data_IF_312681928726
#
_entry.id   IF_312681928726
#
_cell.length_a   1.000
_cell.length_b   1.000
_cell.length_c   1.000
_cell.angle_alpha   90.00
_cell.angle_beta   90.00
_cell.angle_gamma   90.00
#
_symmetry.space_group_name_H-M   'P 1'
#
loop_
_entity.id
_entity.type
_entity.pdbx_description
1 polymer ?
#
# COMPACT_ATOMS: atom_id res chain seq x y z
N UNK A 1 2.09 16.01 -18.86
CA UNK A 1 2.51 16.28 -17.91
C UNK A 1 3.05 15.34 -17.06
N UNK A 2 3.90 15.13 -16.36
CA UNK A 2 4.41 13.31 -15.95
C UNK A 2 3.33 13.35 -14.45
N UNK A 3 2.83 12.89 -14.05
CA UNK A 3 2.13 12.16 -12.80
C UNK A 3 2.48 10.90 -12.12
N UNK A 4 3.11 11.81 -10.99
CA UNK A 4 3.96 10.68 -10.17
C UNK A 4 3.31 9.28 -9.83
N UNK A 5 3.64 8.21 -10.12
CA UNK A 5 2.96 6.77 -10.06
C UNK A 5 3.97 5.90 -8.97
N UNK A 6 2.82 6.28 -7.49
CA UNK A 6 3.41 4.78 -6.85
C UNK A 6 3.09 3.38 -7.06
N UNK A 7 3.87 2.63 -7.17
CA UNK A 7 3.38 1.31 -7.68
C UNK A 7 3.75 0.50 -6.46
N UNK A 8 2.22 -0.14 -5.57
CA UNK A 8 1.82 -0.99 -4.59
C UNK A 8 1.81 -2.26 -4.64
N UNK A 9 2.40 -2.96 -4.54
CA UNK A 9 2.79 -4.07 -5.08
C UNK A 9 3.26 -5.57 -4.75
N UNK A 10 3.53 -7.07 -4.75
CA UNK A 10 4.25 -7.67 -3.98
C UNK A 10 5.22 -8.29 -5.46
N UNK A 11 5.04 -7.88 -6.32
CA UNK A 11 6.21 -8.55 -7.45
C UNK A 11 7.25 -7.55 -8.21
N UNK A 12 8.46 -7.33 -7.56
CA UNK A 12 9.35 -6.38 -7.34
C UNK A 12 9.68 -5.99 -9.30
N UNK A 13 9.21 -6.82 -10.09
CA UNK A 13 9.56 -6.75 -11.51
C UNK A 13 8.71 -7.04 -12.32
N UNK A 14 7.43 -6.68 -11.48
CA UNK A 14 6.78 -6.96 -12.70
C UNK A 14 6.33 -5.56 -13.48
N UNK A 15 5.48 -5.50 -14.73
CA UNK A 15 5.10 -4.40 -15.44
C UNK A 15 4.65 -3.43 -14.60
N UNK A 16 3.70 -3.26 -13.56
CA UNK A 16 3.45 -1.83 -12.72
C UNK A 16 5.07 -1.58 -11.62
N UNK A 17 5.66 -1.98 -11.39
CA UNK A 17 7.14 -1.73 -10.79
C UNK A 17 7.81 -0.93 -12.10
N UNK A 18 7.79 -1.90 -13.35
CA UNK A 18 8.69 -1.02 -14.01
C UNK A 18 7.96 -0.06 -14.97
N UNK A 19 6.62 0.48 -14.30
CA UNK A 19 6.14 1.72 -15.01
C UNK A 19 5.81 3.03 -14.44
N UNK A 20 5.67 2.36 -12.56
CA UNK A 20 5.93 3.19 -11.34
C UNK A 20 7.34 3.75 -11.36
N UNK A 21 7.11 5.03 -10.69
CA UNK A 21 7.94 6.01 -9.93
C UNK A 21 9.00 5.42 -8.50
N UNK A 22 8.15 4.70 -7.64
CA UNK A 22 8.32 4.53 -6.28
C UNK A 22 7.76 2.95 -5.95
N UNK A 23 8.43 2.26 -5.91
CA UNK A 23 7.75 0.70 -5.37
C UNK A 23 7.89 0.46 -4.03
N UNK A 24 6.76 0.35 -3.77
CA UNK A 24 6.07 -0.14 -2.58
C UNK A 24 5.77 -1.36 -2.22
N UNK A 25 6.62 -2.33 -1.42
CA UNK A 25 6.45 -3.52 -1.87
C UNK A 25 5.27 -3.62 -0.31
N UNK A 26 4.34 -4.80 -0.74
CA UNK A 26 3.05 -5.40 -0.22
C UNK A 26 3.67 -6.76 0.02
N UNK A 27 4.49 -7.56 -0.77
CA UNK A 27 4.14 -8.78 -0.68
C UNK A 27 4.67 -9.56 0.85
N UNK A 28 3.64 -10.88 0.56
CA UNK A 28 3.24 -11.56 1.55
C UNK A 28 4.09 -12.95 1.00
N UNK A 29 4.91 -13.54 2.14
CA UNK A 29 5.35 -14.69 2.34
C UNK A 29 4.37 -16.17 1.72
N UNK A 30 3.57 -16.16 2.14
CA UNK A 30 1.96 -17.10 1.68
C UNK A 30 0.79 -16.04 2.22
N UNK A 31 -0.11 -16.80 1.08
CA UNK A 31 -1.49 -16.58 1.81
C UNK A 31 -1.88 -17.11 2.67
N UNK A 32 -3.16 -16.69 3.76
CA UNK A 32 -3.98 -17.68 4.58
C UNK A 32 -4.62 -18.63 4.15
N UNK A 33 -4.61 -18.87 2.69
CA UNK A 33 -5.35 -19.54 1.87
C UNK A 33 -5.00 -20.88 2.16
N UNK A 34 -5.09 -21.98 2.09
CA UNK A 34 -4.50 -23.42 2.41
C UNK A 34 -4.23 -23.78 0.77
N UNK A 35 -5.21 -23.52 0.13
CA UNK A 35 -4.90 -23.72 -1.26
C UNK A 35 -4.17 -22.77 -2.34
N UNK A 36 -3.61 -21.15 -1.95
CA UNK A 36 -3.26 -20.29 -1.86
C UNK A 36 -3.83 -19.43 -3.15
N UNK A 37 -5.34 -19.82 -3.57
CA UNK A 37 -6.31 -19.30 -4.32
C UNK A 37 -6.97 -18.38 -4.25
N UNK A 38 -7.70 -18.07 -3.04
CA UNK A 38 -7.83 -16.34 -2.22
C UNK A 38 -7.00 -15.84 -1.90
N UNK A 39 -7.10 -14.29 -2.18
CA UNK A 39 -6.36 -13.23 -1.59
C UNK A 39 -6.69 -13.24 0.09
N UNK A 40 -6.01 -13.23 0.85
CA UNK A 40 -6.26 -13.35 2.70
C UNK A 40 -5.52 -12.43 2.75
N UNK A 41 -4.12 -12.99 2.79
CA UNK A 41 -2.65 -12.63 3.91
C UNK A 41 -2.52 -10.94 3.06
N UNK A 42 -2.53 -11.05 1.60
CA UNK A 42 -1.97 -9.53 0.40
C UNK A 42 -3.27 -8.62 0.45
N UNK A 43 -4.24 -9.40 0.60
CA UNK A 43 -5.35 -7.81 1.04
C UNK A 43 -5.29 -7.27 1.96
N UNK A 44 -5.28 -7.79 3.11
CA UNK A 44 -4.82 -7.54 4.89
C UNK A 44 -3.83 -6.64 5.06
N UNK A 45 -2.89 -6.92 4.12
CA UNK A 45 -1.34 -6.12 3.85
C UNK A 45 -1.74 -5.10 3.41
N UNK A 46 -2.46 -5.26 2.49
CA UNK A 46 -2.94 -4.02 1.17
C UNK A 46 -3.33 -2.97 2.45
N UNK A 47 -4.39 -3.47 2.93
CA UNK A 47 -5.74 -2.44 3.55
C UNK A 47 -4.34 -1.56 4.81
N UNK A 48 -3.14 -2.99 5.41
CA UNK A 48 -2.79 -2.55 6.92
C UNK A 48 -1.58 -1.07 6.09
N UNK A 49 -0.83 -1.47 4.60
CA UNK A 49 -0.40 -0.17 3.96
C UNK A 49 -1.38 0.76 3.63
N UNK A 50 -2.15 0.64 3.93
CA UNK A 50 -3.38 2.19 3.52
C UNK A 50 -3.22 3.06 4.82
N UNK A 51 -3.58 2.12 5.48
CA UNK A 51 -3.42 2.73 7.26
C UNK A 51 -2.52 3.39 7.64
N UNK A 52 -1.09 2.59 7.27
CA UNK A 52 0.08 3.39 7.69
C UNK A 52 0.37 4.35 6.98
N UNK A 53 0.17 4.89 5.55
CA UNK A 53 0.23 5.83 5.32
C UNK A 53 -0.25 6.87 5.09
N UNK A 54 -1.50 6.47 5.70
CA UNK A 54 -2.55 7.72 6.15
C UNK A 54 -2.10 8.11 7.36
N UNK A 55 -1.78 7.04 8.22
CA UNK A 55 -1.16 8.00 9.90
C UNK A 55 0.15 8.61 9.73
N UNK A 56 1.29 7.83 8.67
CA UNK A 56 2.30 8.70 8.45
C UNK A 56 2.24 9.90 7.75
N UNK A 57 0.95 10.16 7.20
CA UNK A 57 0.60 11.67 6.04
C UNK A 57 0.22 12.36 7.22
N UNK A 58 -1.14 12.22 8.45
CA UNK A 58 -1.60 12.49 9.29
C UNK A 58 -0.02 13.52 10.19
N UNK A 59 1.11 12.51 10.26
CA UNK A 59 1.98 12.86 11.23
C UNK A 59 3.17 14.26 10.37
N UNK A 60 3.34 13.59 9.57
CA UNK A 60 4.07 14.69 8.34
C UNK A 60 3.21 15.78 8.20
N UNK A 61 2.00 15.76 8.18
CA UNK A 61 0.99 17.14 7.59
C UNK A 61 0.87 17.70 9.51
N UNK A 62 1.47 17.32 10.32
CA UNK A 62 0.88 17.64 11.74
C UNK A 62 -0.89 17.62 11.49
N UNK A 63 -1.55 16.82 11.10
CA UNK A 63 -3.11 16.54 10.83
C UNK A 63 -3.37 16.96 12.85
N UNK A 64 -4.46 17.21 12.61
CA UNK A 64 -4.96 17.89 14.41
C UNK A 64 -6.76 17.02 14.64
N UNK A 65 -6.92 16.88 15.70
CA UNK A 65 -8.39 16.37 15.64
C UNK A 65 -9.20 17.55 15.62
N UNK A 66 -8.78 18.44 15.62
CA UNK A 66 -9.67 19.81 14.88
C UNK A 66 -9.76 19.75 13.29
N UNK A 67 -8.97 19.00 12.64
CA UNK A 67 -9.07 18.86 11.01
C UNK A 67 -9.64 17.47 10.62
N UNK A 68 -10.52 17.12 12.03
CA UNK A 68 -11.45 15.68 11.47
C UNK A 68 -12.58 16.24 11.51
N UNK A 69 -12.43 17.39 12.59
CA UNK A 69 -14.27 17.35 12.75
C UNK A 69 -14.57 18.92 11.93
N UNK A 70 -15.70 19.14 10.85
CA UNK A 70 -16.25 20.25 10.52
C UNK A 70 -17.31 20.86 11.39
#
# INVERSE_FOLDING_TARGET
>A
RKIPLIAMCGKKNSTLVKQGDIFLNISVKEEACPLQLAPMSSTTATLVMGDALAAALMKARNFRPDDFAL
#
